data_IF_760549580811
#
_entry.id   IF_760549580811
#
_cell.length_a   1.000
_cell.length_b   1.000
_cell.length_c   1.000
_cell.angle_alpha   90.00
_cell.angle_beta   90.00
_cell.angle_gamma   90.00
#
_symmetry.space_group_name_H-M   'P 1'
#
loop_
_entity.id
_entity.type
_entity.pdbx_description
1 polymer ?
#
# COMPACT_ATOMS: atom_id res chain seq x y z
N UNK A 1 52.54 -20.20 -0.18
CA UNK A 1 53.20 -19.05 -1.16
C UNK A 1 52.09 -18.91 -1.78
N UNK A 2 51.57 -17.79 -1.76
CA UNK A 2 50.20 -17.46 -3.12
C UNK A 2 50.41 -17.03 -4.27
N UNK A 3 50.75 -17.34 -5.42
CA UNK A 3 50.99 -16.54 -6.88
C UNK A 3 49.62 -16.34 -7.13
N UNK A 4 48.65 -15.65 -7.41
CA UNK A 4 48.10 -14.94 -8.23
C UNK A 4 48.85 -14.26 -8.97
N UNK A 5 48.24 -14.13 -10.82
CA UNK A 5 48.16 -13.05 -11.47
C UNK A 5 48.43 -13.36 -13.25
N UNK A 6 47.24 -13.54 -13.94
CA UNK A 6 47.40 -12.68 -14.79
C UNK A 6 45.99 -12.85 -15.58
N UNK A 7 45.12 -12.24 -15.46
CA UNK A 7 44.41 -11.83 -16.35
C UNK A 7 44.57 -11.93 -17.66
N UNK A 8 43.51 -12.17 -18.35
CA UNK A 8 43.20 -12.02 -20.07
C UNK A 8 41.51 -12.21 -20.24
N UNK A 9 41.03 -11.32 -20.46
CA UNK A 9 39.79 -10.50 -20.70
C UNK A 9 39.02 -11.52 -21.81
N UNK A 10 37.97 -11.86 -22.01
CA UNK A 10 37.47 -12.04 -23.05
C UNK A 10 35.71 -11.73 -23.23
N UNK A 11 35.86 -10.81 -23.58
CA UNK A 11 34.70 -9.68 -24.30
C UNK A 11 33.35 -11.16 -24.67
N UNK A 12 32.51 -11.46 -24.22
CA UNK A 12 31.65 -11.91 -24.60
C UNK A 12 30.10 -10.57 -24.74
N UNK A 13 29.96 -10.14 -25.90
CA UNK A 13 28.87 -9.23 -25.55
C UNK A 13 27.32 -10.49 -25.58
N UNK A 14 26.43 -10.63 -24.49
CA UNK A 14 25.32 -11.14 -24.41
C UNK A 14 24.26 -10.11 -24.51
N UNK A 15 23.65 -10.41 -25.86
CA UNK A 15 22.42 -9.24 -26.86
C UNK A 15 21.64 -9.03 -25.60
N UNK A 16 20.97 -8.56 -24.95
CA UNK A 16 19.92 -8.16 -24.56
C UNK A 16 18.84 -8.55 -25.44
N UNK A 17 18.05 -9.72 -24.93
CA UNK A 17 16.70 -10.04 -25.41
C UNK A 17 15.89 -9.17 -24.47
N UNK A 18 15.32 -8.14 -24.22
CA UNK A 18 14.19 -7.71 -24.15
C UNK A 18 13.19 -8.40 -24.60
N UNK A 19 12.03 -8.89 -24.16
CA UNK A 19 10.91 -9.67 -24.91
C UNK A 19 10.25 -10.07 -23.46
N UNK A 20 9.31 -9.52 -22.81
CA UNK A 20 7.76 -9.69 -22.58
C UNK A 20 7.99 -9.81 -20.80
N UNK A 21 8.57 -8.64 -20.04
CA UNK A 21 7.88 -8.24 -18.63
C UNK A 21 7.59 -6.84 -19.48
N UNK A 22 7.31 -6.21 -19.99
CA UNK A 22 6.32 -5.10 -20.15
C UNK A 22 5.46 -4.56 -19.83
N UNK A 23 5.02 -3.82 -18.80
CA UNK A 23 3.72 -3.50 -18.21
C UNK A 23 2.71 -4.19 -17.51
N UNK A 24 3.01 -4.91 -16.59
CA UNK A 24 1.92 -4.81 -15.48
C UNK A 24 3.15 -4.32 -14.14
N UNK A 25 4.25 -4.07 -14.05
CA UNK A 25 4.74 -3.15 -13.05
C UNK A 25 4.47 -1.96 -12.93
N UNK A 26 4.19 -1.21 -13.87
CA UNK A 26 3.05 0.03 -13.58
C UNK A 26 2.33 0.38 -12.45
N UNK A 27 2.94 -0.61 -11.76
CA UNK A 27 1.75 -0.12 -10.25
C UNK A 27 2.75 1.16 -9.71
N UNK A 28 1.77 2.11 -9.78
CA UNK A 28 2.10 3.39 -9.36
C UNK A 28 3.21 3.04 -8.11
N UNK A 29 3.93 4.06 -8.32
CA UNK A 29 5.06 3.90 -7.78
C UNK A 29 4.92 5.15 -6.71
N UNK A 30 3.74 5.04 -6.18
CA UNK A 30 2.89 6.03 -5.41
C UNK A 30 4.36 5.94 -3.97
N UNK A 31 5.14 6.99 -3.75
CA UNK A 31 5.89 7.04 -2.71
C UNK A 31 5.25 6.97 -1.45
N UNK A 32 5.24 6.45 -0.40
CA UNK A 32 4.31 6.56 0.94
C UNK A 32 4.92 7.20 2.04
N UNK A 33 4.66 8.55 2.28
CA UNK A 33 4.87 9.27 3.46
C UNK A 33 4.93 8.37 4.30
N UNK A 34 6.11 8.87 5.16
CA UNK A 34 6.22 8.44 6.42
C UNK A 34 4.81 8.56 7.66
N UNK A 35 4.21 9.75 7.59
CA UNK A 35 3.01 9.92 8.20
C UNK A 35 1.89 8.61 7.70
N UNK A 36 2.26 8.71 6.73
CA UNK A 36 1.05 7.28 5.64
C UNK A 36 1.77 6.53 6.30
N UNK A 37 2.62 5.56 6.41
CA UNK A 37 3.12 4.52 6.34
C UNK A 37 3.21 4.27 7.82
N UNK A 38 3.22 5.51 8.71
CA UNK A 38 3.74 4.84 10.28
C UNK A 38 2.05 4.74 10.80
N UNK A 39 1.07 5.67 10.50
CA UNK A 39 -0.30 5.62 10.25
C UNK A 39 -0.80 4.20 10.00
N UNK A 40 -0.76 3.56 8.93
CA UNK A 40 -0.98 1.89 8.58
C UNK A 40 -0.27 1.06 9.14
N UNK A 41 0.84 1.15 9.76
CA UNK A 41 1.63 0.23 10.53
C UNK A 41 0.90 0.23 11.79
N UNK A 42 0.72 1.43 12.45
CA UNK A 42 -0.46 1.32 13.38
C UNK A 42 -1.48 0.98 13.76
N UNK A 43 -2.64 1.09 12.29
CA UNK A 43 -3.80 0.49 11.54
C UNK A 43 -3.77 -1.32 12.07
N UNK A 44 -2.59 -1.95 11.42
CA UNK A 44 -2.24 -2.74 11.69
C UNK A 44 -1.79 -3.70 12.82
N UNK A 45 -1.07 -2.91 13.48
CA UNK A 45 -1.04 -3.44 15.26
C UNK A 45 -2.18 -3.17 15.94
N UNK A 46 -3.26 -2.49 15.48
CA UNK A 46 -4.50 -2.29 16.35
C UNK A 46 -5.31 -3.38 16.07
N UNK A 47 -5.91 -3.67 14.63
CA UNK A 47 -6.07 -4.88 14.16
C UNK A 47 -5.70 -6.66 14.97
N UNK A 48 -4.20 -6.25 14.68
CA UNK A 48 -3.39 -7.82 15.24
C UNK A 48 -3.95 -7.96 16.86
N UNK A 49 -3.96 -6.82 17.59
CA UNK A 49 -3.93 -6.89 18.72
C UNK A 49 -5.77 -7.66 19.38
N UNK A 50 -5.54 -8.83 19.67
CA UNK A 50 -6.43 -9.31 20.56
C UNK A 50 -7.27 -8.35 21.85
N UNK A 51 -6.53 -7.92 22.10
CA UNK A 51 -7.21 -6.52 23.22
C UNK A 51 -7.55 -5.46 23.30
N UNK A 52 -7.27 -5.14 22.00
CA UNK A 52 -7.36 -4.00 21.18
C UNK A 52 -9.11 -3.50 21.23
N UNK A 53 -9.23 -2.19 21.76
CA UNK A 53 -10.59 -1.95 22.52
C UNK A 53 -11.22 -1.32 20.72
N UNK A 54 -12.63 -1.52 20.39
CA UNK A 54 -13.45 -1.09 19.07
C UNK A 54 -13.06 0.27 19.00
N UNK A 55 -12.93 1.07 19.98
CA UNK A 55 -12.72 3.03 19.99
C UNK A 55 -10.91 2.91 19.12
N UNK A 56 -10.13 2.09 19.74
CA UNK A 56 -8.45 2.38 19.17
C UNK A 56 -8.34 1.50 18.04
N UNK A 57 -9.46 1.16 17.37
CA UNK A 57 -9.19 -0.09 16.16
C UNK A 57 -9.83 1.47 15.38
N UNK A 58 -10.97 2.20 15.34
CA UNK A 58 -11.34 2.98 15.07
C UNK A 58 -10.67 4.32 14.83
N UNK A 59 -10.05 4.84 16.16
CA UNK A 59 -9.08 5.89 16.03
C UNK A 59 -7.53 5.73 14.97
N UNK A 60 -7.23 4.05 15.17
CA UNK A 60 -5.98 4.08 14.44
C UNK A 60 -6.72 4.06 12.69
N UNK A 61 -7.42 4.19 12.28
CA UNK A 61 -8.14 3.81 10.50
C UNK A 61 -8.71 4.81 10.66
N UNK A 62 -9.05 6.22 11.43
CA UNK A 62 -9.02 7.70 11.04
C UNK A 62 -8.02 8.26 10.85
N UNK A 63 -7.01 7.42 11.47
CA UNK A 63 -5.77 8.44 11.38
C UNK A 63 -5.30 7.35 9.64
N UNK A 64 -4.97 6.56 9.56
CA UNK A 64 -5.00 6.16 8.57
C UNK A 64 -5.36 6.47 7.70
N UNK A 65 -6.68 7.03 7.26
CA UNK A 65 -8.00 7.41 6.04
C UNK A 65 -7.21 8.91 5.83
N UNK A 66 -6.35 9.46 7.25
CA UNK A 66 -6.39 10.89 7.74
C UNK A 66 -5.09 11.39 7.16
N UNK A 67 -3.97 10.53 7.37
CA UNK A 67 -2.44 10.90 7.39
C UNK A 67 -1.76 10.52 5.48
N UNK A 68 -2.72 9.90 5.42
CA UNK A 68 -2.84 9.48 3.92
C UNK A 68 -3.05 10.33 2.75
N UNK A 69 -2.58 10.85 1.97
CA UNK A 69 -2.73 12.48 0.82
C UNK A 69 -3.92 11.92 -0.02
N UNK A 70 -3.59 10.28 -0.30
CA UNK A 70 -5.08 10.00 -1.45
C UNK A 70 -5.24 8.81 -1.79
N UNK A 71 -5.94 8.05 -2.02
CA UNK A 71 -6.53 6.64 -2.52
C UNK A 71 -5.31 5.91 -2.63
N UNK A 72 -4.37 6.69 -3.89
CA UNK A 72 -3.22 5.82 -4.19
C UNK A 72 -2.54 5.23 -3.72
N UNK A 73 -1.69 6.54 -2.48
CA UNK A 73 -0.70 6.18 -1.19
C UNK A 73 -1.43 4.99 -0.26
N UNK A 74 -3.19 5.46 0.08
CA UNK A 74 -3.42 4.55 1.64
C UNK A 74 -3.39 3.39 0.61
N UNK A 75 -3.76 3.31 -0.59
CA UNK A 75 -4.16 1.63 -1.11
C UNK A 75 -2.75 0.56 -1.32
N UNK A 76 -1.79 1.50 -2.08
CA UNK A 76 -0.27 1.14 -1.63
C UNK A 76 -0.07 0.53 -0.21
N UNK A 77 0.05 1.54 0.79
CA UNK A 77 0.32 1.21 2.29
C UNK A 77 -0.17 -0.10 2.49
N UNK A 78 -1.50 -0.17 2.15
CA UNK A 78 -2.68 -0.84 2.58
C UNK A 78 -2.12 -2.33 2.01
N UNK A 79 -1.58 -2.75 0.47
CA UNK A 79 -1.41 -3.90 0.14
C UNK A 79 -0.11 -4.57 0.72
N UNK A 80 0.94 -4.02 1.35
CA UNK A 80 2.35 -3.93 2.16
C UNK A 80 1.99 -4.21 3.43
N UNK A 81 0.72 -4.35 3.98
CA UNK A 81 -0.04 -4.10 5.22
C UNK A 81 -1.51 -4.56 5.45
N UNK A 82 -1.68 -5.59 4.71
CA UNK A 82 -3.17 -6.09 4.40
C UNK A 82 -3.96 -6.21 5.67
N UNK A 83 -3.26 -6.57 6.84
CA UNK A 83 -3.90 -6.36 7.76
C UNK A 83 -4.84 -5.29 8.62
N UNK A 84 -4.11 -4.17 8.01
CA UNK A 84 -4.63 -2.87 8.17
C UNK A 84 -6.34 -2.73 8.26
N UNK A 85 -6.91 -3.57 7.52
CA UNK A 85 -8.01 -4.14 6.69
C UNK A 85 -8.43 -5.43 7.29
N UNK A 86 -8.00 -6.18 7.85
CA UNK A 86 -8.10 -7.68 8.40
C UNK A 86 -8.08 -8.70 7.31
N UNK A 87 -6.80 -8.43 6.67
CA UNK A 87 -7.17 -9.33 5.05
C UNK A 87 -5.45 -9.84 5.47
N UNK A 88 -5.21 -11.24 4.99
CA UNK A 88 -3.65 -11.70 5.26
C UNK A 88 -3.24 -11.37 4.23
N UNK A 89 -3.37 -11.17 2.95
CA UNK A 89 -2.75 -10.66 1.45
C UNK A 89 -4.07 -9.56 1.41
N UNK A 90 -3.54 -8.76 -0.11
CA UNK A 90 -4.30 -8.00 -0.50
C UNK A 90 -3.24 -7.70 -1.96
N UNK A 91 -4.21 -7.63 -3.11
CA UNK A 91 -3.57 -6.92 -4.33
C UNK A 91 -4.02 -5.53 -4.20
N UNK A 92 -2.81 -4.43 -4.75
CA UNK A 92 -3.25 -2.98 -5.02
C UNK A 92 -4.75 -2.66 -5.04
N UNK A 93 -5.37 -3.35 -6.46
CA UNK A 93 -5.92 -3.37 -6.95
C UNK A 93 -7.72 -3.62 -5.77
N UNK A 94 -7.24 -4.83 -4.95
CA UNK A 94 -8.23 -4.87 -3.84
C UNK A 94 -8.08 -4.28 -2.45
N UNK A 95 -6.95 -3.68 -2.36
CA UNK A 95 -6.91 -3.04 -1.56
C UNK A 95 -7.39 -1.78 -1.75
N UNK A 96 -7.46 -0.58 -2.84
CA UNK A 96 -8.31 0.80 -3.33
C UNK A 96 -9.81 0.03 -2.98
N UNK A 97 -10.30 -1.09 -3.78
CA UNK A 97 -11.39 -1.56 -3.71
C UNK A 97 -11.54 -1.34 -2.12
N UNK A 98 -11.39 -1.70 -1.18
CA UNK A 98 -11.61 -2.74 0.12
C UNK A 98 -12.04 -1.09 0.83
N UNK A 99 -11.59 -0.09 0.51
CA UNK A 99 -11.42 1.78 1.26
C UNK A 99 -13.26 1.72 1.08
N UNK A 100 -13.88 1.68 0.84
CA UNK A 100 -15.34 1.55 0.86
C UNK A 100 -15.61 1.01 2.50
N UNK A 101 -15.08 0.41 3.24
CA UNK A 101 -15.49 -0.44 4.20
C UNK A 101 -14.88 1.08 5.15
N UNK A 102 -13.71 0.97 5.17
CA UNK A 102 -13.16 2.37 5.91
C UNK A 102 -14.31 3.34 6.06
N UNK A 103 -14.77 3.87 5.09
CA UNK A 103 -14.86 5.38 4.54
C UNK A 103 -16.09 5.03 4.95
N UNK A 104 -17.11 3.83 5.21
CA UNK A 104 -18.55 3.66 5.44
C UNK A 104 -18.33 3.63 7.24
N UNK A 105 -17.70 3.65 7.83
CA UNK A 105 -17.94 2.95 8.95
C UNK A 105 -17.10 4.14 10.02
N UNK A 106 -15.97 4.76 9.18
CA UNK A 106 -15.37 5.67 10.49
C UNK A 106 -15.19 6.98 9.73
N UNK A 107 -15.80 7.37 7.84
CA UNK A 107 -15.40 8.62 7.55
C UNK A 107 -17.13 9.01 6.84
N UNK A 108 -17.69 8.70 6.89
CA UNK A 108 -18.76 8.93 6.38
C UNK A 108 -19.33 10.22 5.45
N UNK A 109 -19.01 11.36 6.57
CA UNK A 109 -18.73 12.74 5.89
C UNK A 109 -17.87 12.82 4.20
N UNK A 110 -16.83 11.76 4.55
CA UNK A 110 -15.94 11.63 3.43
C UNK A 110 -15.05 12.60 3.49
N UNK A 111 -14.41 13.26 4.59
CA UNK A 111 -13.68 14.68 5.43
C UNK A 111 -12.19 14.15 5.12
N UNK A 112 -12.25 13.08 5.23
CA UNK A 112 -10.25 12.61 5.12
C UNK A 112 -9.72 12.46 3.86
N UNK A 113 -8.47 12.87 3.48
CA UNK A 113 -8.15 13.02 2.16
C UNK A 113 -8.55 11.88 1.19
N UNK A 114 -7.98 10.74 2.23
CA UNK A 114 -8.48 9.34 1.40
C UNK A 114 -9.88 9.17 0.84
N UNK A 115 -11.02 9.14 1.68
CA UNK A 115 -12.50 9.16 0.85
C UNK A 115 -12.89 10.04 0.18
N UNK A 116 -12.18 11.48 0.50
CA UNK A 116 -12.66 12.63 -0.47
C UNK A 116 -12.11 12.13 -1.96
N UNK A 117 -10.67 11.65 -2.15
CA UNK A 117 -10.72 11.18 -3.73
C UNK A 117 -11.30 10.13 -4.15
N UNK A 118 -11.18 8.76 -3.30
CA UNK A 118 -11.67 7.50 -3.02
C UNK A 118 -13.70 7.83 -4.07
N UNK A 119 -14.45 8.93 -2.67
CA UNK A 119 -15.79 9.48 -3.60
C UNK A 119 -15.61 9.90 -5.01
N UNK A 120 -14.67 11.05 -5.48
CA UNK A 120 -14.17 11.31 -6.70
C UNK A 120 -13.72 10.53 -8.28
N UNK A 121 -13.25 9.67 -7.68
CA UNK A 121 -13.07 8.09 -8.07
C UNK A 121 -14.03 7.31 -8.36
N UNK A 122 -15.51 7.56 -7.71
CA UNK A 122 -16.15 6.71 -7.22
C UNK A 122 -15.80 5.16 -6.91
N UNK A 123 -15.25 5.06 -5.97
CA UNK A 123 -15.29 3.68 -5.23
C UNK A 123 -15.81 3.79 -4.09
N UNK A 124 -16.67 4.67 -3.77
CA UNK A 124 -17.69 5.00 -2.52
C UNK A 124 -19.16 5.05 -3.30
N UNK A 125 -19.44 5.08 -4.55
CA UNK A 125 -20.61 5.58 -4.80
C UNK A 125 -21.20 4.40 -5.53
N UNK A 126 -21.84 3.42 -4.70
CA UNK A 126 -22.65 2.24 -4.69
C UNK A 126 -22.16 1.46 -5.10
N UNK A 127 -22.56 -0.06 -3.77
CA UNK A 127 -23.21 -1.32 -4.19
C UNK A 127 -24.48 -0.95 -3.46
#
# INVERSE_FOLDING_TARGET
MRKATSTAAVLAFIVCSTSGCADLDSARTTTIGDACQKAIQQQNEAWADPDASESKIQEAETKGLKDCKDLDEWSTAVSYNPGSVGYEELSLEEAANSVYLACSSVDSERATPVCADAAKRGYLDES
#
